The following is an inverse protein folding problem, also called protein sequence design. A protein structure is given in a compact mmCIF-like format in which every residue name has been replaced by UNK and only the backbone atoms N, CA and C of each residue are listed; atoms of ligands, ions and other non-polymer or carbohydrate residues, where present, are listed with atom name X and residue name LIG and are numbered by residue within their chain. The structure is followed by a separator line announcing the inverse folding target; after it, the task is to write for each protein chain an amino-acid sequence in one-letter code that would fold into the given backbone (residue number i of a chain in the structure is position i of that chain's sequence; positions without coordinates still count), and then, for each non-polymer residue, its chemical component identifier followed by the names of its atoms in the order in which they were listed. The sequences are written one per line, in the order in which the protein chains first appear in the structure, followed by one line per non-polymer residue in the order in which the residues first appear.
data_IF_820488389242
#
_entry.id   IF_820488389242
#
_cell.length_a   1.000
_cell.length_b   1.000
_cell.length_c   1.000
_cell.angle_alpha   90.00
_cell.angle_beta   90.00
_cell.angle_gamma   90.00
#
_symmetry.space_group_name_H-M   'P 1'
#
loop_
_entity.id
_entity.type
_entity.pdbx_description
1 polymer ?
#
# COMPACT_ATOMS: atom_id res chain seq x y z
N UNK A 1 -9.87 -10.52 -25.80
CA UNK A 1 -8.51 -10.27 -25.34
C UNK A 1 -8.55 -8.84 -24.21
N UNK A 2 -8.43 -8.66 -23.14
CA UNK A 2 -7.92 -7.40 -21.93
C UNK A 2 -7.41 -6.40 -23.09
N UNK A 3 -7.55 -5.60 -22.96
CA UNK A 3 -7.06 -3.90 -23.32
C UNK A 3 -5.57 -3.66 -23.27
N UNK A 4 -4.92 -3.05 -23.61
CA UNK A 4 -3.54 -2.78 -23.41
C UNK A 4 -3.46 -2.13 -22.41
N UNK A 5 -4.23 -1.47 -21.88
CA UNK A 5 -3.99 -0.07 -21.00
C UNK A 5 -4.41 -0.79 -19.38
N UNK A 6 -5.43 -2.30 -19.47
CA UNK A 6 -5.53 -2.78 -18.60
C UNK A 6 -4.73 -3.82 -18.13
N UNK A 7 -4.23 -4.06 -19.08
CA UNK A 7 -2.68 -5.29 -19.14
C UNK A 7 -2.21 -4.56 -18.28
N UNK A 8 -1.33 -3.19 -18.49
CA UNK A 8 -0.25 -2.27 -18.08
C UNK A 8 -0.83 -1.71 -16.83
N UNK A 9 -2.02 -1.77 -16.23
CA UNK A 9 -2.46 -1.69 -15.24
C UNK A 9 -2.40 -2.85 -14.00
N UNK A 10 -2.21 -4.20 -14.63
CA UNK A 10 -2.31 -5.55 -13.89
C UNK A 10 -0.46 -5.65 -13.73
N UNK A 11 0.25 -5.11 -14.45
CA UNK A 11 1.80 -5.59 -14.73
C UNK A 11 2.16 -4.46 -13.75
N UNK A 12 1.99 -3.32 -13.57
CA UNK A 12 2.40 -2.18 -12.47
C UNK A 12 2.28 -3.14 -10.89
N UNK A 13 0.60 -3.66 -10.75
CA UNK A 13 -0.04 -4.06 -9.47
C UNK A 13 0.83 -5.51 -9.42
N UNK A 14 1.25 -6.02 -10.46
CA UNK A 14 2.14 -7.56 -9.83
C UNK A 14 3.62 -6.57 -9.76
N UNK A 15 3.69 -5.88 -10.13
CA UNK A 15 5.29 -5.45 -9.68
C UNK A 15 5.27 -4.15 -7.99
N UNK A 16 4.48 -3.55 -7.99
CA UNK A 16 4.03 -3.13 -6.84
C UNK A 16 4.05 -4.56 -5.40
N UNK A 17 3.34 -5.56 -6.05
CA UNK A 17 2.87 -6.78 -4.90
C UNK A 17 4.23 -7.33 -4.75
N UNK A 18 5.39 -7.64 -5.98
CA UNK A 18 6.79 -8.11 -5.41
C UNK A 18 7.46 -7.09 -4.95
N UNK A 19 7.54 -5.84 -5.07
CA UNK A 19 8.22 -5.05 -4.16
C UNK A 19 7.89 -4.55 -2.74
N UNK A 20 6.53 -4.58 -2.42
CA UNK A 20 5.42 -4.52 -1.35
C UNK A 20 5.82 -5.85 -0.15
N UNK A 21 6.00 -7.01 -1.00
CA UNK A 21 6.44 -8.32 -0.13
C UNK A 21 7.72 -8.15 0.36
N UNK A 22 8.86 -7.51 -0.69
CA UNK A 22 10.30 -7.73 -0.38
C UNK A 22 10.54 -6.64 1.08
N UNK A 23 9.91 -5.69 0.25
CA UNK A 23 9.56 -4.49 1.26
C UNK A 23 9.01 -4.44 2.96
N UNK A 24 8.10 -5.29 2.93
CA UNK A 24 7.55 -5.75 4.26
C UNK A 24 8.48 -6.65 4.96
N UNK A 25 9.27 -7.50 4.46
CA UNK A 25 10.28 -8.23 5.06
C UNK A 25 11.18 -7.66 5.42
N UNK A 26 12.11 -6.52 4.77
CA UNK A 26 12.91 -6.08 5.06
C UNK A 26 12.86 -4.59 5.84
N UNK A 27 11.48 -4.04 5.68
CA UNK A 27 11.34 -3.04 6.87
C UNK A 27 11.41 -3.72 8.42
N UNK A 28 10.75 -5.11 8.62
CA UNK A 28 10.55 -6.07 9.71
C UNK A 28 12.07 -5.57 10.37
N UNK A 29 13.31 -5.73 9.74
CA UNK A 29 14.30 -5.86 10.22
C UNK A 29 14.95 -4.08 10.10
N UNK A 30 14.69 -3.40 9.74
CA UNK A 30 14.79 -2.40 9.56
C UNK A 30 14.62 -1.42 10.63
N UNK A 31 13.06 -1.71 10.78
CA UNK A 31 12.73 -1.18 12.05
C UNK A 31 13.26 -1.38 13.37
N UNK A 32 13.61 -2.35 13.48
CA UNK A 32 14.46 -3.06 14.57
C UNK A 32 15.44 -2.27 15.32
N UNK A 33 16.26 -1.76 13.51
CA UNK A 33 17.55 -0.99 13.60
C UNK A 33 17.66 0.66 14.31
N UNK A 34 16.49 0.70 13.35
CA UNK A 34 16.00 2.52 13.53
C UNK A 34 14.76 2.77 14.02
N UNK A 35 15.06 3.29 15.25
CA UNK A 35 14.35 3.32 16.15
C UNK A 35 13.84 4.62 16.93
N UNK A 36 12.84 5.23 16.91
CA UNK A 36 11.40 5.03 17.22
C UNK A 36 10.66 4.51 15.55
N UNK A 37 9.39 4.00 15.67
CA UNK A 37 9.38 3.38 14.15
C UNK A 37 8.16 4.46 13.53
N UNK A 38 8.33 5.76 14.04
CA UNK A 38 7.90 7.15 13.93
C UNK A 38 8.53 7.23 12.96
N UNK A 39 10.39 8.07 13.73
CA UNK A 39 11.03 8.41 13.19
C UNK A 39 11.13 7.91 11.86
N UNK A 40 11.85 6.47 12.18
CA UNK A 40 12.11 5.90 10.85
C UNK A 40 10.98 6.07 9.57
N UNK A 41 10.00 6.14 10.28
CA UNK A 41 8.96 6.08 8.89
C UNK A 41 8.75 7.32 8.58
N UNK A 42 8.68 8.81 9.32
CA UNK A 42 8.76 10.14 8.61
C UNK A 42 9.87 10.42 7.80
N UNK A 43 11.03 9.85 8.22
CA UNK A 43 12.17 10.49 7.32
C UNK A 43 12.06 9.46 6.42
N UNK A 44 12.32 8.32 6.20
CA UNK A 44 11.81 7.54 4.92
C UNK A 44 11.01 8.12 3.75
N UNK A 45 9.76 8.58 4.98
CA UNK A 45 8.54 8.99 3.64
C UNK A 45 9.21 10.72 3.05
N UNK A 46 9.92 11.20 4.17
CA UNK A 46 10.49 12.87 3.54
C UNK A 46 12.00 12.23 2.28
N UNK A 47 12.63 11.70 2.64
CA UNK A 47 13.59 11.18 1.63
C UNK A 47 12.83 10.80 0.19
N UNK A 48 12.11 9.88 0.54
CA UNK A 48 11.17 9.41 -0.80
C UNK A 48 10.57 10.61 -2.00
N UNK A 49 9.90 11.60 -0.93
CA UNK A 49 8.97 13.17 -1.29
C UNK A 49 9.86 13.55 -1.94
N UNK A 50 11.09 13.70 -1.49
CA UNK A 50 12.35 14.86 -1.99
C UNK A 50 12.69 14.45 -2.95
N UNK A 51 13.15 12.74 -3.66
CA UNK A 51 13.28 12.09 -4.49
C UNK A 51 11.97 12.39 -5.91
N UNK A 52 11.23 12.45 -5.52
CA UNK A 52 9.93 12.19 -6.33
C UNK A 52 9.97 14.11 -6.78
N UNK A 53 9.70 14.90 -5.73
CA UNK A 53 9.62 15.94 -6.51
C UNK A 53 10.97 16.79 -7.07
N UNK A 54 12.32 16.06 -6.81
CA UNK A 54 13.23 16.46 -7.47
C UNK A 54 12.99 15.72 -9.28
N UNK A 55 12.53 14.54 -8.89
CA UNK A 55 12.44 13.89 -10.45
C UNK A 55 11.59 14.79 -10.96
N UNK A 56 10.21 15.47 -10.89
CA UNK A 56 9.04 16.34 -11.00
C UNK A 56 9.79 17.55 -11.44
N UNK A 57 10.75 17.49 -10.99
CA UNK A 57 11.48 19.30 -11.16
C UNK A 57 12.55 18.59 -12.49
N UNK A 58 13.04 17.67 -12.57
CA UNK A 58 14.21 17.41 -13.25
C UNK A 58 13.24 17.05 -14.92
N UNK A 59 12.20 16.68 -14.70
CA UNK A 59 11.29 15.99 -16.06
C UNK A 59 10.55 16.93 -16.48
N UNK A 60 10.43 18.27 -15.67
CA UNK A 60 10.08 19.51 -15.89
C UNK A 60 7.95 18.83 -15.61
N UNK A 61 7.71 17.70 -15.02
CA UNK A 61 6.32 17.40 -14.61
C UNK A 61 5.55 18.66 -13.72
N UNK A 62 6.64 19.28 -12.71
CA UNK A 62 6.25 20.51 -12.21
C UNK A 62 5.28 21.40 -13.06
N UNK A 63 5.11 21.68 -14.09
CA UNK A 63 4.41 22.76 -14.93
C UNK A 63 3.04 22.10 -15.08
N UNK A 64 2.58 20.49 -14.87
CA UNK A 64 1.50 20.01 -14.40
C UNK A 64 0.68 20.43 -13.39
N UNK A 65 1.27 20.75 -12.47
CA UNK A 65 0.97 21.38 -11.20
C UNK A 65 0.22 22.61 -11.37
N UNK A 66 0.79 23.28 -12.01
CA UNK A 66 -0.06 24.87 -12.56
C UNK A 66 -1.25 24.99 -13.01
N UNK A 67 -1.80 23.76 -13.55
CA UNK A 67 -2.95 23.22 -14.50
C UNK A 67 -3.92 22.37 -13.81
N UNK A 68 -3.54 22.08 -12.65
CA UNK A 68 -4.75 21.80 -11.15
C UNK A 68 -5.62 22.77 -11.34
N UNK A 69 -7.02 22.04 -10.98
CA UNK A 69 -8.22 22.93 -10.44
C UNK A 69 -8.08 22.83 -9.14
N UNK A 70 -8.63 23.37 -8.45
CA UNK A 70 -8.75 23.90 -7.02
C UNK A 70 -9.16 22.40 -5.93
N UNK A 71 -9.77 21.51 -6.94
CA UNK A 71 -10.80 20.09 -6.56
C UNK A 71 -9.57 19.58 -6.16
N UNK A 72 -9.05 19.74 -7.80
CA UNK A 72 -7.56 18.26 -7.72
C UNK A 72 -6.71 18.37 -6.74
N UNK A 73 -6.23 20.01 -6.22
CA UNK A 73 -5.64 20.43 -5.16
C UNK A 73 -6.29 19.91 -3.52
N UNK A 74 -7.19 20.17 -3.50
CA UNK A 74 -8.10 19.49 -2.05
C UNK A 74 -7.69 18.22 -2.23
N UNK A 75 -8.27 16.91 -3.16
CA UNK A 75 -8.03 15.59 -3.04
C UNK A 75 -6.09 15.18 -2.67
N UNK A 76 -5.36 16.30 -3.62
CA UNK A 76 -4.09 15.86 -3.45
C UNK A 76 -3.79 16.04 -1.61
N UNK A 77 -4.12 17.31 -1.65
CA UNK A 77 -3.61 17.44 0.26
C UNK A 77 -4.82 16.34 0.79
N UNK A 78 -5.67 15.92 0.76
CA UNK A 78 -6.18 15.17 1.49
C UNK A 78 -5.66 13.53 1.59
N UNK A 79 -5.27 12.78 0.64
CA UNK A 79 -4.67 12.09 -0.01
C UNK A 79 -2.90 12.04 0.42
N UNK A 80 -2.52 13.30 1.06
CA UNK A 80 -1.08 13.44 1.52
C UNK A 80 -1.31 13.45 2.80
N UNK A 81 -3.26 13.88 3.59
CA UNK A 81 -3.15 13.04 4.94
C UNK A 81 -3.28 12.55 5.63
N UNK A 82 -4.70 11.81 4.53
CA UNK A 82 -4.83 10.08 4.53
C UNK A 82 -4.25 9.40 4.33
N UNK A 83 -3.26 9.21 3.23
CA UNK A 83 -3.00 8.36 2.79
C UNK A 83 -1.34 8.06 3.28
N UNK A 84 -0.54 9.70 3.10
CA UNK A 84 0.45 9.83 3.65
C UNK A 84 1.22 10.17 5.28
N UNK A 85 0.24 10.28 6.08
CA UNK A 85 0.27 10.39 7.63
C UNK A 85 -0.37 10.05 8.81
N UNK A 86 -2.13 10.27 8.95
CA UNK A 86 -2.63 9.90 9.88
C UNK A 86 -3.04 8.66 10.05
N UNK A 87 -3.07 7.54 8.92
CA UNK A 87 -2.62 6.40 8.86
C UNK A 87 -1.65 5.61 9.44
N UNK A 88 -0.44 5.93 9.06
CA UNK A 88 0.69 5.66 9.95
C UNK A 88 0.96 6.11 11.18
N UNK A 89 0.41 7.02 11.65
CA UNK A 89 0.86 7.32 13.09
C UNK A 89 -0.48 6.54 13.71
N UNK A 90 -1.85 6.25 13.38
CA UNK A 90 -2.72 5.00 13.69
C UNK A 90 -1.93 3.53 13.95
N UNK A 91 -1.73 3.10 12.89
CA UNK A 91 -1.33 2.10 12.67
C UNK A 91 -0.12 1.51 13.93
N UNK A 92 1.40 2.61 13.75
CA UNK A 92 2.14 2.18 14.89
C UNK A 92 1.66 2.25 16.37
N UNK A 93 0.66 3.47 16.27
CA UNK A 93 0.21 3.48 17.79
C UNK A 93 -0.21 2.34 18.44
N UNK A 94 -1.41 1.45 17.69
CA UNK A 94 -1.90 0.32 17.71
C UNK A 94 -1.62 -0.82 17.93
N UNK A 95 -0.48 -0.49 17.23
CA UNK A 95 0.44 -1.88 16.95
C UNK A 95 1.57 -1.91 17.87
N UNK A 96 2.41 -0.61 18.62
CA UNK A 96 2.82 -0.87 19.96
C UNK A 96 1.56 -1.45 21.15
N UNK A 97 0.43 -1.57 21.18
CA UNK A 97 -0.64 -2.05 21.65
C UNK A 97 -1.05 -3.59 21.35
N UNK A 98 -0.86 -4.41 20.85
CA UNK A 98 -1.45 -5.54 20.13
C UNK A 98 -0.18 -6.57 19.24
N UNK A 99 -0.54 -7.84 19.75
CA UNK A 99 0.42 -8.58 18.92
C UNK A 99 0.45 -8.44 17.22
N UNK A 100 1.32 -8.49 17.13
CA UNK A 100 1.86 -8.02 15.40
C UNK A 100 1.19 -8.78 14.28
N UNK A 101 0.72 -9.91 15.06
CA UNK A 101 -0.62 -11.14 14.28
C UNK A 101 -1.64 -10.27 14.29
N UNK A 102 -2.39 -9.39 14.97
CA UNK A 102 -3.80 -9.19 15.28
C UNK A 102 -3.31 -7.88 14.36
N UNK A 103 -2.68 -6.89 14.26
CA UNK A 103 -2.49 -6.23 12.86
C UNK A 103 -2.18 -6.05 12.38
N UNK A 104 -1.31 -7.45 11.45
CA UNK A 104 -1.55 -7.91 10.17
C UNK A 104 -2.66 -8.24 9.52
N UNK A 105 -3.60 -9.15 10.53
CA UNK A 105 -4.79 -9.70 9.76
C UNK A 105 -5.74 -8.38 9.72
N UNK A 106 -5.74 -7.58 11.06
CA UNK A 106 -6.59 -6.40 10.53
C UNK A 106 -6.03 -5.55 9.42
N UNK A 107 -4.93 -5.43 9.11
CA UNK A 107 -4.27 -4.45 7.75
C UNK A 107 -4.62 -5.22 6.66
N UNK A 108 -4.75 -6.47 6.65
CA UNK A 108 -5.22 -7.24 5.33
C UNK A 108 -6.60 -7.17 5.10
N UNK A 109 -7.49 -6.96 5.81
CA UNK A 109 -8.94 -6.31 5.69
C UNK A 109 -9.40 -5.25 4.89
N UNK A 110 -8.26 -4.44 4.26
CA UNK A 110 -7.89 -3.08 3.16
C UNK A 110 -8.82 -3.76 1.83
N UNK A 111 -8.05 -4.40 1.60
CA UNK A 111 -8.78 -5.63 0.13
C UNK A 111 -10.68 -5.18 -0.07
N UNK A 112 -10.67 -5.77 1.71
CA UNK A 112 -12.47 -5.83 1.76
C UNK A 112 -13.05 -4.24 1.58
N UNK A 113 -12.42 -3.17 2.45
CA UNK A 113 -12.73 -1.59 3.03
C UNK A 113 -12.57 -1.11 1.33
N UNK A 114 -11.54 -0.97 0.26
CA UNK A 114 -11.49 -0.84 -1.04
C UNK A 114 -12.47 -1.72 -1.74
N UNK A 115 -13.28 -2.36 -1.72
CA UNK A 115 -14.34 -2.83 -2.05
C UNK A 115 -15.54 -2.57 -2.34
N UNK A 116 -15.73 -2.38 -0.51
CA UNK A 116 -17.03 -1.58 0.10
C UNK A 116 -17.07 -0.17 -0.38
N UNK A 117 -16.30 0.47 -0.73
CA UNK A 117 -15.68 2.04 -0.93
C UNK A 117 -16.07 1.99 -2.44
N UNK A 118 -14.96 1.44 -2.93
CA UNK A 118 -15.28 1.41 -4.53
C UNK A 118 -16.17 1.10 -5.59
N UNK A 119 -16.90 0.57 -4.76
CA UNK A 119 -18.40 -0.09 -5.75
C UNK A 119 -19.41 1.74 -5.23
N UNK A 120 -20.11 2.28 -4.75
CA UNK A 120 -20.55 3.60 -5.09
C UNK A 120 -19.60 4.43 -5.26
N UNK A 121 -18.94 4.99 -5.06
CA UNK A 121 -17.84 5.87 -5.17
C UNK A 121 -17.41 5.86 -6.36
N UNK A 122 -16.92 4.41 -7.10
CA UNK A 122 -16.16 4.60 -7.97
C UNK A 122 -16.98 3.77 -9.34
N UNK A 123 -18.25 3.38 -8.99
CA UNK A 123 -19.07 2.95 -9.56
C UNK A 123 -18.34 1.45 -10.61
N UNK A 124 -17.24 1.02 -9.28
CA UNK A 124 -16.44 -0.35 -9.86
C UNK A 124 -18.31 -2.01 -9.61
N UNK A 125 -17.66 -2.37 -10.56
CA UNK A 125 -18.29 -3.65 -10.56
C UNK A 125 -17.50 -4.68 -10.45
N UNK A 126 -17.96 -5.42 -9.69
CA UNK A 126 -17.41 -7.08 -9.02
C UNK A 126 -18.11 -8.10 -9.70
N UNK A 127 -17.60 -8.63 -10.67
CA UNK A 127 -18.06 -10.18 -10.95
C UNK A 127 -18.17 -10.91 -9.80
N UNK A 128 -18.84 -12.02 -9.80
CA UNK A 128 -18.96 -13.52 -8.70
C UNK A 128 -17.58 -14.19 -8.68
N UNK A 129 -16.70 -13.92 -10.00
CA UNK A 129 -15.77 -14.33 -10.41
C UNK A 129 -14.47 -13.41 -9.83
N UNK A 130 -14.45 -12.48 -9.71
CA UNK A 130 -13.60 -11.61 -9.00
C UNK A 130 -13.66 -11.92 -7.42
N UNK A 131 -15.23 -11.89 -7.09
CA UNK A 131 -15.58 -11.91 -5.49
C UNK A 131 -14.74 -13.45 -4.81
N UNK A 132 -15.33 -14.20 -5.90
CA UNK A 132 -14.29 -15.26 -5.31
C UNK A 132 -13.10 -15.35 -5.33
N UNK A 133 -12.01 -14.70 -6.69
CA UNK A 133 -10.53 -14.38 -6.46
C UNK A 133 -10.40 -13.52 -5.30
N UNK A 134 -10.85 -12.47 -4.95
CA UNK A 134 -10.53 -12.06 -3.26
C UNK A 134 -10.62 -12.88 -2.32
N UNK A 135 -11.87 -13.67 -1.99
CA UNK A 135 -11.95 -14.47 -1.27
C UNK A 135 -10.62 -15.52 -1.19
N UNK A 136 -10.31 -16.28 -2.10
CA UNK A 136 -9.40 -16.90 -1.87
C UNK A 136 -8.15 -16.18 -1.81
N UNK A 137 -7.53 -14.97 -1.76
CA UNK A 137 -6.10 -14.28 -1.60
C UNK A 137 -6.95 -13.86 -0.08
N UNK A 138 -7.79 -13.53 0.11
CA UNK A 138 -8.02 -12.84 1.31
C UNK A 138 -7.85 -14.12 2.80
N UNK A 139 -8.24 -15.29 2.15
CA UNK A 139 -8.05 -16.73 2.82
C UNK A 139 -6.86 -17.19 2.95
N UNK A 140 -6.14 -16.93 1.74
CA UNK A 140 -5.10 -17.33 1.74
C UNK A 140 -3.98 -16.51 3.42
N UNK A 141 -4.25 -15.38 3.44
CA UNK A 141 -3.46 -14.68 4.27
C UNK A 141 -3.68 -15.19 5.79
N UNK A 142 -5.11 -15.55 6.18
CA UNK A 142 -5.76 -16.03 7.21
C UNK A 142 -5.13 -17.24 7.80
N UNK A 143 -4.63 -17.91 6.78
CA UNK A 143 -3.79 -19.25 6.78
C UNK A 143 -2.80 -19.38 7.94
N UNK A 144 -2.04 -18.35 7.70
CA UNK A 144 -0.58 -18.21 8.70
C UNK A 144 -0.76 -17.72 9.82
N UNK A 145 -1.98 -16.69 9.84
CA UNK A 145 -2.17 -15.86 10.83
C UNK A 145 -2.65 -16.28 12.16
N UNK A 146 -3.90 -17.09 11.71
CA UNK A 146 -4.74 -17.47 12.04
C UNK A 146 -5.95 -16.70 12.29
N UNK A 147 -6.60 -16.93 13.69
CA UNK A 147 -7.61 -16.10 14.41
C UNK A 147 -6.97 -15.74 15.45
N UNK A 148 -5.99 -14.91 15.72
CA UNK A 148 -5.71 -14.79 17.21
C UNK A 148 -6.95 -14.08 18.16
N UNK A 149 -7.26 -13.97 18.87
CA UNK A 149 -8.49 -13.53 20.39
C UNK A 149 -8.59 -12.30 19.72
N UNK A 150 -9.37 -11.67 19.14
CA UNK A 150 -9.42 -10.37 18.95
C UNK A 150 -10.20 -9.76 20.41
N UNK A 151 -9.51 -8.97 20.95
CA UNK A 151 -10.24 -7.99 22.20
C UNK A 151 -10.88 -7.56 21.40
N UNK A 152 -11.24 -6.07 20.25
CA UNK A 152 -11.59 -4.85 20.41
C UNK A 152 -10.71 -4.11 21.12
N UNK A 153 -9.37 -4.01 21.19
CA UNK A 153 -8.78 -3.00 22.32
C UNK A 153 -8.52 -2.16 21.64
N UNK A 154 -8.40 -0.87 21.82
CA UNK A 154 -7.87 0.49 21.86
C UNK A 154 -6.94 0.23 20.35
N UNK A 155 -6.20 -0.55 20.63
CA UNK A 155 -5.04 -0.54 19.52
C UNK A 155 -5.38 -1.27 18.73
N UNK A 156 -6.41 -2.33 18.40
CA UNK A 156 -6.88 -2.64 17.53
C UNK A 156 -7.77 -2.27 16.69
N UNK A 157 -8.48 -1.08 17.31
CA UNK A 157 -9.55 0.00 16.31
C UNK A 157 -8.22 1.06 15.75
N UNK A 158 -7.14 1.75 16.43
CA UNK A 158 -6.27 2.15 15.59
C UNK A 158 -5.63 1.96 14.29
N UNK A 159 -5.31 0.17 14.27
CA UNK A 159 -5.08 -0.47 13.41
C UNK A 159 -6.55 -0.38 12.36
N UNK A 160 -7.66 -0.38 12.48
CA UNK A 160 -9.01 -1.06 11.93
C UNK A 160 -9.05 0.82 11.12
N UNK A 161 -9.16 1.79 12.14
CA UNK A 161 -9.19 2.95 11.10
C UNK A 161 -7.63 3.54 10.49
N UNK A 162 -6.58 3.06 11.10
CA UNK A 162 -5.73 3.32 9.67
C UNK A 162 -6.04 2.37 8.20
N UNK A 163 -6.24 1.04 8.26
CA UNK A 163 -6.74 0.39 7.50
C UNK A 163 -7.94 0.83 6.36
N UNK A 164 -9.08 1.69 7.79
CA UNK A 164 -9.97 2.12 6.30
C UNK A 164 -9.73 3.77 5.87
N UNK A 165 -8.37 4.12 6.43
CA UNK A 165 -8.31 5.77 5.77
C UNK A 165 -7.34 5.41 4.72
N UNK A 166 -6.62 4.12 4.72
CA UNK A 166 -5.68 3.54 3.32
C UNK A 166 -7.00 3.19 2.15
N UNK A 167 -7.91 2.87 2.79
CA UNK A 167 -9.13 2.15 1.70
C UNK A 167 -9.66 3.67 1.18
N UNK A 168 -10.11 4.58 2.14
CA UNK A 168 -10.25 5.46 1.17
C UNK A 168 -9.24 6.80 0.81
N UNK A 169 -7.78 6.43 1.08
CA UNK A 169 -6.85 7.02 0.09
C UNK A 169 -6.82 6.58 -1.04
N UNK A 170 -7.16 5.31 -1.33
CA UNK A 170 -7.18 4.20 -2.64
C UNK A 170 -8.33 4.94 -3.61
N UNK A 171 -9.12 5.05 -3.08
CA UNK A 171 -10.59 5.25 -3.75
C UNK A 171 -10.30 6.36 -4.33
N UNK A 172 -9.74 7.71 -3.23
CA UNK A 172 -9.67 9.20 -3.56
C UNK A 172 -8.87 9.34 -4.52
N UNK A 173 -7.43 8.62 -4.43
CA UNK A 173 -6.45 8.58 -5.53
C UNK A 173 -7.10 8.31 -7.03
N UNK A 174 -7.68 6.68 -7.10
CA UNK A 174 -8.15 6.20 -7.93
C UNK A 174 -8.94 7.48 -9.24
N UNK A 175 -9.98 8.55 -7.90
CA UNK A 175 -11.18 9.25 -8.60
C UNK A 175 -10.16 10.22 -9.41
N UNK A 176 -8.81 10.32 -9.17
CA UNK A 176 -8.37 12.02 -9.52
C UNK A 176 -7.33 11.47 -10.99
N UNK A 177 -6.56 10.18 -10.66
CA UNK A 177 -5.59 9.36 -11.65
C UNK A 177 -5.92 9.62 -12.92
N UNK A 178 -7.35 9.70 -13.21
CA UNK A 178 -7.64 10.31 -14.68
C UNK A 178 -6.78 11.20 -15.36
N UNK A 179 -7.26 12.24 -14.50
CA UNK A 179 -7.09 13.69 -15.02
C UNK A 179 -5.56 14.22 -14.33
N UNK A 180 -4.85 13.35 -13.03
CA UNK A 180 -3.79 13.91 -12.78
C UNK A 180 -2.67 12.78 -12.82
N UNK A 181 -1.35 13.46 -13.72
CA UNK A 181 -0.29 12.59 -13.49
C UNK A 181 0.29 12.01 -11.99
N UNK A 182 0.54 10.63 -11.98
CA UNK A 182 1.03 9.67 -11.06
C UNK A 182 1.78 10.21 -10.25
N UNK A 183 2.97 10.68 -10.82
CA UNK A 183 4.09 11.33 -10.13
C UNK A 183 3.82 12.20 -9.10
N UNK A 184 2.71 12.91 -9.93
CA UNK A 184 2.30 14.51 -9.12
C UNK A 184 1.51 13.54 -7.58
N UNK A 185 0.40 12.81 -7.76
CA UNK A 185 -0.15 12.32 -6.34
C UNK A 185 0.72 11.51 -5.47
N UNK A 186 1.83 10.97 -5.84
CA UNK A 186 2.98 10.20 -5.66
C UNK A 186 3.84 11.88 -4.66
N UNK A 187 3.69 12.45 -5.08
CA UNK A 187 4.80 14.15 -4.84
C UNK A 187 3.88 14.28 -3.52
N UNK A 188 2.58 14.55 -3.99
CA UNK A 188 1.54 15.29 -2.63
C UNK A 188 1.73 14.18 -1.66
N UNK A 189 1.30 12.83 -1.72
CA UNK A 189 1.29 11.88 -0.74
C UNK A 189 2.42 11.65 0.15
N UNK A 190 3.83 11.51 -0.66
CA UNK A 190 4.82 11.86 0.52
C UNK A 190 5.83 12.92 0.73
N UNK A 191 4.98 13.74 0.23
CA UNK A 191 5.51 15.40 0.77
C UNK A 191 4.75 15.63 1.49
N UNK A 192 3.43 15.75 1.65
CA UNK A 192 2.35 16.48 2.63
C UNK A 192 2.70 15.45 3.75
N UNK A 193 2.42 14.19 3.41
CA UNK A 193 2.43 12.98 4.37
C UNK A 193 3.58 13.15 5.41
N UNK A 194 4.99 13.88 4.56
CA UNK A 194 5.90 13.36 5.52
C UNK A 194 5.98 14.56 6.36
N UNK A 195 5.09 15.46 5.53
CA UNK A 195 5.61 16.89 6.51
C UNK A 195 5.02 17.09 8.23
N UNK A 196 3.80 16.55 7.97
CA UNK A 196 2.96 16.02 8.83
C UNK A 196 4.10 14.98 9.88
N UNK A 197 4.44 13.83 9.19
CA UNK A 197 4.95 13.31 10.30
C UNK A 197 5.93 13.42 11.22
N UNK A 198 6.46 14.09 10.15
CA UNK A 198 7.69 15.13 11.03
C UNK A 198 7.81 15.67 11.88
N UNK A 199 6.34 16.51 11.71
CA UNK A 199 5.68 17.76 12.93
C UNK A 199 5.55 16.94 14.33
N UNK A 200 4.91 15.47 13.53
CA UNK A 200 4.63 14.59 14.71
C UNK A 200 5.94 13.77 15.45
N UNK A 201 6.51 13.73 14.96
CA UNK A 201 7.94 13.05 15.03
C UNK A 201 9.21 14.26 15.95
N UNK A 202 8.96 15.74 15.91
CA UNK A 202 9.67 16.81 16.23
C UNK A 202 8.72 16.84 17.68
N UNK A 203 7.56 16.50 18.12
CA UNK A 203 6.60 16.34 19.47
C UNK A 203 6.59 14.95 19.91
N UNK A 204 6.70 14.22 19.71
CA UNK A 204 6.69 13.24 19.92
C UNK A 204 7.83 12.58 20.37
N UNK A 205 8.86 12.94 19.54
CA UNK A 205 10.60 11.84 19.62
C UNK A 205 11.38 13.20 19.21
N UNK A 206 11.70 14.23 19.61
CA UNK A 206 12.30 15.31 19.24
C UNK A 206 13.98 14.91 19.63
N UNK A 207 14.14 14.08 20.22
CA UNK A 207 15.97 13.63 19.98
C UNK A 207 16.04 12.39 19.51
N UNK A 208 15.14 11.63 19.10
CA UNK A 208 15.40 10.78 18.46
C UNK A 208 15.30 10.89 16.90
N UNK A 209 14.80 12.22 16.26
CA UNK A 209 14.54 12.74 15.19
C UNK A 209 16.10 13.59 15.01
N UNK A 210 16.44 14.06 15.46
CA UNK A 210 17.74 14.93 15.67
C UNK A 210 18.73 13.75 15.54
N UNK A 211 18.87 12.29 16.38
CA UNK A 211 19.90 11.53 16.02
C UNK A 211 19.77 10.92 14.91
N UNK A 212 18.50 10.99 13.97
CA UNK A 212 18.12 10.45 12.19
C UNK A 212 18.99 11.46 11.58
N UNK A 213 19.49 12.33 11.86
CA UNK A 213 20.52 13.30 10.76
C UNK A 213 21.97 12.82 11.18
N UNK A 214 21.93 11.73 12.03
CA UNK A 214 23.70 11.33 12.32
C UNK A 214 23.20 9.60 11.86
N UNK A 215 22.97 9.42 10.99
CA UNK A 215 22.53 7.42 11.02
C UNK A 215 23.80 7.31 11.16
N UNK A 216 24.28 5.95 11.98
CA UNK A 216 25.16 4.78 11.82
C UNK A 216 25.51 4.22 10.14
N UNK A 217 26.60 3.94 9.64
CA UNK A 217 26.39 3.22 8.25
C UNK A 217 25.42 1.70 8.67
N UNK A 218 25.18 0.89 9.36
CA UNK A 218 24.09 0.11 9.96
C UNK A 218 22.75 1.06 9.31
N UNK A 219 22.01 1.96 10.05
CA UNK A 219 21.16 2.55 9.96
C UNK A 219 21.06 3.10 8.37
N UNK A 220 22.47 3.67 7.78
CA UNK A 220 22.14 4.68 6.64
C UNK A 220 21.59 3.46 5.59
N UNK A 221 22.53 2.58 5.44
CA UNK A 221 22.11 1.05 4.74
C UNK A 221 20.89 0.50 4.78
N UNK A 222 20.15 0.33 5.99
CA UNK A 222 19.03 0.14 5.67
C UNK A 222 17.79 1.23 6.06
N UNK A 223 18.04 2.34 5.78
CA UNK A 223 17.49 3.29 5.47
C UNK A 223 17.31 3.51 3.87
N UNK A 224 18.26 3.84 3.71
CA UNK A 224 18.47 3.56 1.91
C UNK A 224 18.25 2.85 1.28
N UNK A 225 17.87 1.49 1.71
CA UNK A 225 17.27 0.38 1.23
C UNK A 225 15.82 0.31 1.03
N UNK A 226 15.06 0.66 1.99
CA UNK A 226 14.12 0.86 2.11
C UNK A 226 13.36 2.00 1.92
N UNK A 227 14.40 3.22 1.38
CA UNK A 227 13.65 4.34 1.07
C UNK A 227 14.00 3.81 -0.88
N UNK A 228 14.52 3.04 -1.27
CA UNK A 228 14.10 2.55 -2.68
C UNK A 228 13.12 1.30 -3.01
N UNK A 229 13.18 0.95 -2.00
CA UNK A 229 12.07 -0.01 -1.99
C UNK A 229 10.49 0.45 -1.88
N UNK A 230 10.43 1.53 -0.92
CA UNK A 230 9.39 2.23 -1.34
C UNK A 230 9.19 3.29 -2.10
N UNK A 231 10.28 4.29 -2.80
CA UNK A 231 10.32 4.62 -3.88
C UNK A 231 9.19 3.87 -5.01
N UNK A 232 9.93 2.66 -5.41
CA UNK A 232 9.98 1.73 -6.46
C UNK A 232 8.20 1.11 -5.99
N UNK A 233 7.85 1.38 -5.07
CA UNK A 233 6.18 0.99 -4.47
C UNK A 233 5.11 2.10 -4.74
N UNK A 234 5.55 2.99 -4.63
CA UNK A 234 4.59 3.88 -4.01
C UNK A 234 4.13 4.73 -6.13
N UNK A 235 5.67 4.65 -6.67
CA UNK A 235 5.53 4.48 -8.19
C UNK A 235 4.38 3.82 -8.63
N UNK A 236 4.74 2.82 -7.93
CA UNK A 236 4.50 1.44 -9.53
C UNK A 236 3.29 1.26 -9.03
N UNK A 237 2.32 1.55 -7.77
CA UNK A 237 1.47 1.74 -7.22
C UNK A 237 0.27 2.35 -7.83
N UNK A 238 0.52 3.99 -7.89
CA UNK A 238 -0.17 5.15 -8.67
C UNK A 238 -0.47 4.81 -9.75
N UNK A 239 0.54 4.26 -10.86
CA UNK A 239 0.61 4.01 -11.86
C UNK A 239 -0.36 2.39 -12.30
N UNK A 240 -0.13 1.76 -11.35
CA UNK A 240 -1.47 0.07 -11.34
C UNK A 240 -2.82 1.04 -11.28
N UNK A 241 -2.54 1.99 -10.18
CA UNK A 241 -4.05 2.39 -9.83
C UNK A 241 -4.83 3.87 -11.22
N UNK A 242 -4.25 3.94 -12.09
CA UNK A 242 -4.37 4.87 -13.04
C UNK A 242 -4.96 3.79 -14.15
N UNK A 243 -4.66 2.85 -14.74
CA UNK A 243 -4.67 2.02 -15.32
C UNK A 243 -5.65 0.45 -15.37
N UNK A 244 -5.91 0.37 -13.93
CA UNK A 244 -6.72 -0.84 -13.50
C UNK A 244 -7.64 -0.09 -12.17
N UNK A 245 -8.76 -0.83 -12.10
CA UNK A 245 -9.89 -0.86 -11.16
C UNK A 245 -8.77 -0.86 -9.69
N UNK A 246 -9.43 0.11 -9.05
CA UNK A 246 -8.56 -0.19 -7.78
C UNK A 246 -9.01 -1.66 -6.46
N UNK A 247 -10.27 -2.30 -6.91
CA UNK A 247 -10.41 -3.54 -6.73
C UNK A 247 -9.72 -4.66 -6.91
N UNK A 248 -8.82 -4.32 -8.38
CA UNK A 248 -8.43 -5.43 -9.11
C UNK A 248 -7.05 -4.95 -8.50
N UNK A 249 -6.51 -4.28 -8.11
CA UNK A 249 -4.83 -3.52 -7.91
C UNK A 249 -4.88 -3.56 -6.85
N UNK A 250 -6.09 -3.45 -5.43
CA UNK A 250 -6.14 -3.67 -3.85
C UNK A 250 -5.98 -5.64 -3.91
N UNK A 251 -6.42 -6.12 -4.59
CA UNK A 251 -6.46 -7.51 -4.75
C UNK A 251 -4.93 -8.05 -5.26
N UNK A 252 -4.47 -7.84 -6.02
CA UNK A 252 -3.10 -8.19 -6.37
C UNK A 252 -1.84 -8.17 -5.34
N UNK A 253 -2.29 -6.86 -4.30
CA UNK A 253 -1.42 -6.00 -3.67
C UNK A 253 -1.04 -7.53 -2.57
N UNK A 254 -2.65 -8.06 -2.46
CA UNK A 254 -2.76 -9.11 -1.11
C UNK A 254 -1.34 -10.50 -1.41
N UNK A 255 -1.42 -10.53 -2.67
CA UNK A 255 -0.31 -11.97 -2.65
C UNK A 255 1.22 -11.28 -1.95
N UNK A 256 1.50 -10.00 -2.04
CA UNK A 256 2.57 -9.23 -1.43
C UNK A 256 2.97 -10.29 -0.09
N UNK A 257 2.32 -10.63 0.57
CA UNK A 257 2.30 -11.62 2.08
C UNK A 257 2.55 -12.82 1.54
N UNK A 258 2.56 -13.09 0.59
CA UNK A 258 3.22 -14.81 0.24
C UNK A 258 5.03 -14.56 -0.09
N UNK A 259 5.06 -13.42 -0.21
CA UNK A 259 6.53 -12.98 -1.14
C UNK A 259 7.21 -12.84 0.53
N UNK A 260 6.59 -12.01 1.42
CA UNK A 260 7.03 -11.48 2.97
C UNK A 260 7.40 -12.91 3.45
N UNK A 261 6.50 -13.68 3.68
CA UNK A 261 6.79 -15.33 4.29
C UNK A 261 7.52 -16.29 4.17
N UNK A 262 7.74 -16.51 2.42
CA UNK A 262 8.81 -16.76 1.70
C UNK A 262 9.78 -16.63 2.23
N UNK A 263 10.18 -15.34 2.12
CA UNK A 263 11.37 -14.48 2.36
C UNK A 263 11.87 -14.80 3.62
N UNK A 264 10.78 -14.89 4.98
CA UNK A 264 11.02 -15.16 6.24
C UNK A 264 11.29 -16.59 6.24
N UNK A 265 10.41 -17.24 5.68
CA UNK A 265 10.90 -18.77 5.69
C UNK A 265 12.37 -19.25 5.29
N UNK A 266 12.57 -19.08 4.31
CA UNK A 266 14.01 -18.54 3.95
C UNK A 266 15.46 -18.14 4.16
N UNK A 267 15.17 -16.43 4.89
CA UNK A 267 16.08 -16.65 5.56
C UNK A 267 16.19 -16.19 7.56
N UNK A 268 15.05 -16.51 7.88
CA UNK A 268 14.50 -16.28 9.08
C UNK A 268 14.13 -17.32 9.74
N UNK A 269 13.22 -18.21 9.45
CA UNK A 269 12.95 -19.11 10.22
C UNK A 269 13.73 -20.90 9.65
N UNK A 270 14.48 -20.20 8.46
CA UNK A 270 14.22 -21.65 7.59
C UNK A 270 13.43 -23.20 7.65
N UNK A 271 12.38 -22.36 7.79
CA UNK A 271 11.21 -23.63 8.24
C UNK A 271 10.12 -23.49 7.01
N UNK A 272 9.99 -24.38 5.88
CA UNK A 272 8.92 -24.27 4.98
C UNK A 272 7.20 -25.57 5.79
N UNK A 273 6.52 -24.56 6.08
CA UNK A 273 5.40 -25.54 6.94
C UNK A 273 4.35 -25.34 6.43
N UNK A 274 3.59 -26.44 6.39
CA UNK A 274 2.11 -26.80 5.81
C UNK A 274 0.77 -25.33 5.21
N UNK A 275 1.58 -24.19 6.45
CA UNK A 275 0.43 -23.25 6.29
C UNK A 275 1.12 -22.15 5.13
N UNK A 276 2.27 -22.40 5.01
CA UNK A 276 2.63 -22.04 3.40
C UNK A 276 2.86 -22.25 2.87
N UNK A 277 2.49 -23.72 2.53
CA UNK A 277 1.88 -24.41 1.45
C UNK A 277 0.50 -24.46 0.80
N UNK A 278 -0.27 -23.95 1.94
CA UNK A 278 -1.62 -23.57 1.41
C UNK A 278 -1.92 -22.16 1.13
N UNK A 279 -1.23 -21.66 1.78
CA UNK A 279 -1.46 -19.83 1.44
C UNK A 279 -0.63 -19.68 0.31
N UNK A 280 0.14 -20.15 -0.54
CA UNK A 280 0.78 -20.29 -1.86
C UNK A 280 -0.16 -21.22 -3.03
N UNK A 281 -0.87 -22.22 -2.11
CA UNK A 281 -1.86 -22.42 -3.13
C UNK A 281 -3.04 -21.88 -3.33
N UNK A 282 -3.67 -21.31 -2.52
CA UNK A 282 -4.67 -20.19 -2.33
C UNK A 282 -4.40 -18.81 -3.32
N UNK A 283 -3.06 -18.23 -3.07
CA UNK A 283 -2.94 -17.07 -3.76
C UNK A 283 -2.84 -17.19 -4.56
N UNK A 284 -2.19 -18.46 -5.14
CA UNK A 284 -1.78 -18.85 -6.98
C UNK A 284 -2.83 -18.88 -7.58
N UNK A 285 -4.53 -19.50 -6.86
CA UNK A 285 -4.95 -20.21 -7.90
C UNK A 285 -6.16 -18.89 -7.73
N UNK A 286 -6.21 -17.98 -6.46
CA UNK A 286 -6.52 -16.32 -6.40
C UNK A 286 -5.97 -15.34 -7.34
N UNK A 287 -4.92 -15.49 -7.86
CA UNK A 287 -4.35 -14.68 -8.49
C UNK A 287 -4.71 -15.11 -9.96
N UNK A 288 -4.90 -16.32 -10.57
CA UNK A 288 -5.52 -17.19 -11.21
C UNK A 288 -6.73 -16.97 -11.89
N UNK A 289 -7.77 -17.22 -10.87
CA UNK A 289 -9.21 -16.49 -11.05
C UNK A 289 -9.40 -15.14 -10.96
N UNK A 290 -8.64 -14.45 -10.80
CA UNK A 290 -8.26 -12.66 -10.73
C UNK A 290 -8.21 -12.49 -12.07
N UNK A 291 -7.36 -12.98 -12.91
CA UNK A 291 -6.65 -13.12 -13.89
C UNK A 291 -7.77 -13.26 -15.22
N UNK A 292 -8.59 -14.13 -14.96
CA UNK A 292 -9.69 -15.28 -16.03
C UNK A 292 -10.70 -14.23 -15.67
N UNK A 293 -11.45 -13.35 -14.27
CA UNK A 293 -12.24 -12.67 -14.24
C UNK A 293 -12.34 -11.62 -14.77
N UNK A 294 -10.79 -11.02 -15.04
CA UNK A 294 -10.71 -9.62 -15.64
C UNK A 294 -10.85 -9.77 -17.20
N UNK A 295 -10.34 -11.15 -17.89
CA UNK A 295 -10.41 -10.92 -19.01
C UNK A 295 -11.45 -11.44 -19.81
N UNK A 296 -12.52 -11.92 -18.89
CA UNK A 296 -13.74 -12.12 -19.01
C UNK A 296 -14.75 -10.81 -19.19
N UNK A 297 -14.17 -9.79 -18.25
CA UNK A 297 -14.99 -8.90 -18.00
C UNK A 297 -15.37 -8.23 -19.66
N UNK A 298 -14.47 -8.31 -20.49
CA UNK A 298 -14.79 -7.41 -21.83
C UNK A 298 -15.82 -8.24 -22.90
N UNK A 299 -16.00 -9.85 -22.34
CA UNK A 299 -16.75 -10.20 -23.74
C UNK A 299 -18.21 -9.98 -22.88
N UNK A 300 -18.68 -9.34 -21.78
CA UNK A 300 -19.87 -9.01 -21.65
C UNK A 300 -20.13 -7.22 -21.60
N UNK A 301 -20.57 -6.45 -22.59
CA UNK A 301 -21.17 -5.16 -22.51
C UNK A 301 -21.98 -4.99 -21.26
N UNK A 302 -22.54 -5.16 -20.44
CA UNK A 302 -23.45 -5.35 -19.22
C UNK A 302 -22.24 -5.21 -18.36
N UNK A 303 -21.10 -6.00 -18.17
CA UNK A 303 -19.95 -5.75 -16.77
C UNK A 303 -18.60 -4.83 -17.52
N UNK A 304 -19.18 -3.61 -18.16
CA UNK A 304 -18.32 -2.39 -18.26
C UNK A 304 -17.50 -1.86 -17.01
N UNK A 305 -16.67 -2.31 -16.34
CA UNK A 305 -15.62 -1.93 -15.24
C UNK A 305 -15.52 -0.08 -16.01
N UNK A 306 -16.29 0.24 -15.47
CA UNK A 306 -16.52 1.83 -15.46
C UNK A 306 -14.77 2.38 -16.37
N UNK A 307 -15.14 2.58 -17.35
CA UNK A 307 -13.86 3.41 -17.71
C UNK A 307 -14.12 4.68 -17.98
N UNK A 308 -13.77 5.36 -16.51
CA UNK A 308 -13.42 6.99 -16.55
C UNK A 308 -11.96 7.10 -17.28
#
# INVERSE_FOLDING_TARGET
MMSSTLKKGIYFALITALISGVSNFVNKIAVDVIKPPLVFTAEKNAIVGLLIIGALIATWKWQKIKQLNKKQIVYLLLIGIIGGSLPFYLFFTGLSQIPAINGAIINKTLVIWVAILAIPFLKEKMSPLLMIAVAFLFYANLMIGGFAKFQFSQGELFVLMATILWAVEHVLAKKILPNVDPDIVTAARMGFGSLILLGAAAVIAPAALVKGFMPTQTQFFWMATTVVLLLGYVTTWYRALKFAPVTVVASVLVSATLITNVLSAIFVTHAWTMALGIQAFFTVTGIVILWIAVARTKTNPNLKLSSV
#
